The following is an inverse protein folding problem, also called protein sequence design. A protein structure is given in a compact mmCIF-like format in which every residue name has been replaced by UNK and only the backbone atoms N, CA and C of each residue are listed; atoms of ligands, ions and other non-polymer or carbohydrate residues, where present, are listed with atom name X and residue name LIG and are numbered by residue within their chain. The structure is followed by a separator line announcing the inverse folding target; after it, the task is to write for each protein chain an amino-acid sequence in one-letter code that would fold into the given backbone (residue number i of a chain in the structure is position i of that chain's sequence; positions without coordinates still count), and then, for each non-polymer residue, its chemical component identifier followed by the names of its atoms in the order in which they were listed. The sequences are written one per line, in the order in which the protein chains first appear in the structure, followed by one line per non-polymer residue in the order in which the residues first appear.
data_IF_984696324967
#
_entry.id   IF_984696324967
#
_cell.length_a   1.000
_cell.length_b   1.000
_cell.length_c   1.000
_cell.angle_alpha   90.00
_cell.angle_beta   90.00
_cell.angle_gamma   90.00
#
_symmetry.space_group_name_H-M   'P 1'
#
loop_
_entity.id
_entity.type
_entity.pdbx_description
1 polymer ?
#
# COMPACT_ATOMS: atom_id res chain seq x y z
N UNK A 1 -17.88 -7.86 11.96
CA UNK A 1 -16.51 -8.16 11.00
C UNK A 1 -15.32 -7.54 11.48
N UNK A 2 -15.34 -6.04 10.87
CA UNK A 2 -14.06 -5.32 11.56
C UNK A 2 -13.13 -5.78 12.49
N UNK A 3 -14.17 -5.78 13.76
CA UNK A 3 -13.44 -5.87 15.22
C UNK A 3 -12.60 -7.66 15.22
N UNK A 4 -13.43 -8.08 14.36
CA UNK A 4 -12.34 -9.84 14.58
C UNK A 4 -11.25 -9.62 13.61
N UNK A 5 -11.52 -8.55 12.68
CA UNK A 5 -9.77 -8.26 11.83
C UNK A 5 -9.20 -7.78 12.21
N UNK A 6 -9.72 -6.91 13.07
CA UNK A 6 -8.62 -5.81 14.10
C UNK A 6 -7.65 -6.57 14.94
N UNK A 7 -8.67 -7.82 15.68
CA UNK A 7 -8.07 -8.43 16.67
C UNK A 7 -7.40 -9.64 15.90
N UNK A 8 -7.35 -9.80 15.05
CA UNK A 8 -6.35 -11.34 13.99
C UNK A 8 -5.46 -9.90 13.96
N UNK A 9 -5.39 -9.10 13.46
CA UNK A 9 -3.95 -8.63 13.22
C UNK A 9 -3.07 -8.24 14.33
N UNK A 10 -3.62 -8.27 15.52
CA UNK A 10 -2.68 -7.79 16.78
C UNK A 10 -3.72 -6.86 17.38
N UNK A 11 -4.75 -6.53 17.37
CA UNK A 11 -5.70 -5.55 17.91
C UNK A 11 -5.27 -4.48 18.28
N UNK A 12 -6.01 -3.12 18.37
CA UNK A 12 -6.01 -2.03 18.15
C UNK A 12 -5.00 -0.78 19.15
N UNK A 13 -5.01 -2.30 20.42
CA UNK A 13 -4.32 -1.40 22.00
C UNK A 13 -2.84 -1.01 21.52
N UNK A 14 -2.24 -2.39 20.79
CA UNK A 14 -0.86 -2.52 20.51
C UNK A 14 -0.58 -1.58 18.79
N UNK A 15 -1.46 -1.38 18.01
CA UNK A 15 -1.63 0.10 16.94
C UNK A 15 -1.54 0.92 17.65
N UNK A 16 -2.20 1.31 18.56
CA UNK A 16 -2.43 3.00 19.46
C UNK A 16 -0.86 2.88 20.00
N UNK A 17 -0.72 1.73 20.59
CA UNK A 17 1.26 2.30 21.17
C UNK A 17 2.24 2.59 19.91
N UNK A 18 2.17 1.19 19.23
CA UNK A 18 3.04 1.93 18.00
C UNK A 18 3.06 3.04 17.40
N UNK A 19 4.40 3.92 17.25
CA UNK A 19 3.96 5.00 16.76
C UNK A 19 4.54 5.25 15.95
N UNK A 20 5.79 4.25 15.39
CA UNK A 20 6.40 3.75 13.99
C UNK A 20 6.87 3.06 13.74
N UNK A 21 6.79 2.24 12.34
CA UNK A 21 7.72 1.51 11.50
C UNK A 21 8.70 1.72 11.07
N UNK A 22 9.18 0.40 11.20
CA UNK A 22 10.60 0.37 9.90
C UNK A 22 10.61 -1.18 9.53
N UNK A 23 10.95 -1.49 8.07
CA UNK A 23 10.83 -2.50 6.92
C UNK A 23 12.02 -2.60 6.34
N UNK A 24 12.83 -3.55 6.22
CA UNK A 24 13.05 -3.90 5.41
C UNK A 24 12.14 -5.00 3.73
N UNK A 25 12.56 -4.02 2.43
CA UNK A 25 11.77 -4.52 1.72
C UNK A 25 11.76 -4.50 0.15
N UNK A 26 11.51 -4.82 -0.50
CA UNK A 26 11.78 -5.05 -2.24
C UNK A 26 10.15 -4.08 -2.67
N UNK A 27 10.11 -3.81 -3.95
CA UNK A 27 9.14 -3.66 -4.64
C UNK A 27 9.51 -3.07 -6.14
N UNK A 28 8.97 -4.45 -6.68
CA UNK A 28 9.32 -5.17 -8.33
C UNK A 28 8.14 -5.12 -9.25
N UNK A 29 7.86 -4.79 -10.02
CA UNK A 29 7.09 -5.38 -11.78
C UNK A 29 7.01 -4.27 -12.78
N UNK A 30 6.21 -4.75 -13.37
CA UNK A 30 5.55 -4.47 -14.46
C UNK A 30 5.79 -3.15 -14.61
N UNK A 31 4.93 -2.21 -13.47
CA UNK A 31 4.73 -1.34 -13.01
C UNK A 31 5.63 -0.17 -13.16
N UNK A 32 6.68 -0.65 -12.23
CA UNK A 32 8.11 0.03 -12.08
C UNK A 32 9.17 0.08 -13.39
N UNK A 33 9.30 -0.93 -13.94
CA UNK A 33 9.90 -0.73 -15.29
C UNK A 33 9.60 -0.21 -16.75
N UNK A 34 7.87 0.07 -16.31
CA UNK A 34 7.33 0.80 -17.55
C UNK A 34 7.69 2.16 -17.07
N UNK A 35 6.98 2.27 -16.11
CA UNK A 35 6.85 3.99 -15.39
C UNK A 35 8.26 4.60 -15.12
N UNK A 36 9.18 3.66 -15.11
CA UNK A 36 10.76 4.40 -13.92
C UNK A 36 11.51 3.53 -14.81
N UNK A 37 12.39 3.83 -15.60
CA UNK A 37 13.46 2.69 -16.05
C UNK A 37 14.44 2.22 -15.31
N UNK A 38 15.11 3.40 -14.37
CA UNK A 38 16.10 4.16 -14.09
C UNK A 38 15.93 3.41 -12.54
N UNK A 39 14.89 3.29 -11.95
CA UNK A 39 14.31 3.30 -10.62
C UNK A 39 14.69 1.64 -9.81
N UNK A 40 15.80 1.26 -9.25
CA UNK A 40 15.71 0.18 -8.49
C UNK A 40 15.14 0.77 -7.08
N UNK A 41 14.25 -0.51 -6.71
CA UNK A 41 13.51 -0.70 -5.50
C UNK A 41 13.59 -1.92 -4.63
N UNK A 42 14.70 -2.86 -4.92
CA UNK A 42 15.28 -3.91 -4.06
C UNK A 42 15.34 -4.18 -2.94
N UNK A 43 16.00 -2.65 -2.29
CA UNK A 43 16.55 -3.15 -1.17
C UNK A 43 16.30 -2.14 -0.20
N UNK A 44 15.47 -1.58 -0.06
CA UNK A 44 14.94 -0.75 0.68
C UNK A 44 14.72 -0.79 2.03
N UNK A 45 15.70 0.12 2.83
CA UNK A 45 15.11 0.42 4.39
C UNK A 45 13.96 1.60 4.56
N UNK A 46 13.15 1.12 5.26
CA UNK A 46 12.04 1.78 5.22
C UNK A 46 11.61 2.48 6.61
N UNK A 47 11.19 3.72 6.87
CA UNK A 47 10.71 3.98 8.25
C UNK A 47 9.23 4.86 8.02
N UNK A 48 8.56 5.13 9.06
CA UNK A 48 7.35 5.09 8.28
C UNK A 48 6.49 5.56 10.03
N UNK A 49 5.40 6.84 10.20
CA UNK A 49 4.43 6.59 10.80
C UNK A 49 3.23 5.51 11.02
N UNK A 50 2.74 5.39 11.87
CA UNK A 50 1.66 4.58 12.07
C UNK A 50 0.15 5.05 12.10
N UNK A 51 0.43 6.62 12.55
CA UNK A 51 -0.90 7.34 12.82
C UNK A 51 -0.83 8.63 11.83
N UNK A 52 0.31 8.76 10.71
CA UNK A 52 0.38 9.56 9.64
C UNK A 52 0.86 9.16 8.45
N UNK A 53 0.31 9.76 7.40
CA UNK A 53 1.03 9.40 5.92
C UNK A 53 2.15 9.96 6.04
N UNK A 54 3.43 9.20 6.44
CA UNK A 54 4.55 9.71 6.49
C UNK A 54 5.38 8.18 6.15
N UNK A 55 6.39 8.36 5.22
CA UNK A 55 7.26 7.26 4.74
C UNK A 55 8.40 8.04 4.18
N UNK A 56 9.57 7.32 4.84
CA UNK A 56 10.78 7.85 4.36
C UNK A 56 11.36 6.30 3.79
N UNK A 57 12.35 6.37 2.82
CA UNK A 57 13.37 5.34 2.10
C UNK A 57 14.45 5.72 2.51
N UNK A 58 15.22 4.79 2.31
CA UNK A 58 16.90 4.62 2.08
C UNK A 58 17.13 3.85 0.72
N UNK A 59 18.17 4.01 -0.04
CA UNK A 59 17.98 3.44 -1.38
C UNK A 59 16.86 2.89 -2.00
N UNK A 60 16.23 4.40 -2.11
CA UNK A 60 15.55 4.59 -3.54
C UNK A 60 15.57 5.24 -4.61
N UNK A 61 15.07 4.18 -5.34
CA UNK A 61 15.91 4.51 -7.02
C UNK A 61 17.09 4.64 -7.38
N UNK A 62 17.73 5.10 -6.42
CA UNK A 62 19.49 4.75 -6.51
C UNK A 62 19.76 4.00 -5.32
N UNK A 63 21.16 3.45 -5.08
CA UNK A 63 21.44 3.22 -3.62
C UNK A 63 21.68 3.96 -2.90
N UNK A 64 22.52 5.85 -3.74
CA UNK A 64 22.29 6.77 -2.68
C UNK A 64 21.20 7.74 -2.11
N UNK A 65 20.07 7.44 -3.27
CA UNK A 65 18.79 8.49 -2.60
C UNK A 65 17.91 7.58 -1.38
N UNK A 66 17.35 9.18 -0.92
CA UNK A 66 16.28 8.82 0.02
C UNK A 66 15.08 9.35 -0.27
N UNK A 67 14.37 8.96 0.12
CA UNK A 67 13.21 9.64 -0.53
C UNK A 67 11.90 9.92 0.15
N UNK A 68 11.33 11.08 0.44
CA UNK A 68 10.56 11.62 2.22
C UNK A 68 9.19 11.47 1.56
N UNK A 69 8.30 10.59 1.75
CA UNK A 69 6.66 11.12 1.32
C UNK A 69 5.83 11.61 2.57
N UNK A 70 5.37 12.49 2.31
CA UNK A 70 3.91 12.60 2.93
C UNK A 70 2.76 12.85 2.37
N UNK A 71 1.77 12.82 2.95
CA UNK A 71 0.39 13.61 2.02
C UNK A 71 0.18 13.92 1.19
N UNK A 72 0.97 15.40 1.11
CA UNK A 72 0.69 16.82 0.14
C UNK A 72 2.57 17.11 -0.49
N UNK A 73 3.30 16.11 0.08
CA UNK A 73 4.56 16.33 -0.81
C UNK A 73 5.64 15.23 -0.97
N UNK A 74 6.47 15.34 -1.48
CA UNK A 74 7.58 14.44 -1.69
C UNK A 74 8.93 15.31 -2.14
N UNK A 75 10.05 14.40 -1.22
CA UNK A 75 11.52 15.06 -1.50
C UNK A 75 12.15 14.10 -2.08
N UNK A 76 12.83 14.21 -2.08
CA UNK A 76 14.48 13.61 -2.76
C UNK A 76 15.58 14.21 -2.32
N UNK A 77 16.61 13.60 -1.25
CA UNK A 77 17.52 13.85 -0.93
C UNK A 77 19.07 13.12 -1.51
N UNK A 78 20.18 13.65 -1.45
CA UNK A 78 21.35 13.15 -1.32
C UNK A 78 21.90 11.95 0.25
N UNK A 79 22.95 11.87 0.31
CA UNK A 79 23.45 11.36 1.69
C UNK A 79 23.65 12.17 2.66
N UNK A 80 23.96 13.30 1.88
CA UNK A 80 24.35 14.43 2.40
C UNK A 80 23.31 15.32 3.43
N UNK A 81 22.20 15.42 2.88
CA UNK A 81 20.56 15.61 3.11
C UNK A 81 20.69 16.90 2.15
N UNK A 82 21.68 16.71 1.04
CA UNK A 82 21.19 17.84 0.17
C UNK A 82 19.75 17.67 -0.67
N UNK A 83 18.79 18.44 -0.79
CA UNK A 83 17.62 17.79 -1.66
C UNK A 83 17.77 18.31 -3.18
N UNK A 84 17.19 17.02 -3.76
CA UNK A 84 17.81 17.45 -5.31
C UNK A 84 16.40 17.32 -6.24
N UNK A 85 15.19 17.16 -5.26
CA UNK A 85 14.15 17.44 -6.01
C UNK A 85 13.09 17.28 -4.73
N UNK A 86 11.92 18.05 -4.92
CA UNK A 86 10.63 17.88 -4.31
C UNK A 86 9.57 18.53 -4.85
N UNK A 87 8.25 18.09 -4.56
CA UNK A 87 7.30 18.54 -5.31
C UNK A 87 6.15 18.54 -4.20
N UNK A 88 5.39 19.93 -3.74
CA UNK A 88 4.01 19.73 -2.69
C UNK A 88 3.37 20.41 -3.47
N UNK A 89 2.15 19.11 -3.57
CA UNK A 89 0.61 19.67 -4.52
C UNK A 89 -0.43 18.58 -3.78
N UNK A 90 -1.53 19.12 -4.11
CA UNK A 90 -2.66 18.70 -3.28
C UNK A 90 -2.57 17.11 -3.96
N UNK A 91 -3.18 15.83 -3.53
CA UNK A 91 -3.16 14.77 -3.35
C UNK A 91 -3.92 14.63 -4.94
N UNK A 92 -4.70 15.14 -5.33
CA UNK A 92 -5.50 15.03 -6.69
C UNK A 92 -4.54 15.21 -7.89
N UNK A 93 -3.58 16.49 -7.72
CA UNK A 93 -2.80 16.62 -8.55
C UNK A 93 -1.25 15.60 -9.07
N UNK A 94 -0.90 15.05 -7.40
CA UNK A 94 -0.28 13.92 -7.81
C UNK A 94 -0.95 12.46 -8.46
N UNK A 95 -1.94 12.16 -7.92
CA UNK A 95 -3.13 11.42 -8.47
C UNK A 95 -3.61 11.43 -10.22
N UNK A 96 -3.54 12.58 -10.66
CA UNK A 96 -3.66 12.89 -12.23
C UNK A 96 -2.14 12.58 -12.59
N UNK A 97 -1.30 12.68 -12.39
CA UNK A 97 0.06 12.74 -12.86
C UNK A 97 0.42 11.16 -12.68
N UNK A 98 -0.26 10.10 -11.85
CA UNK A 98 0.15 8.57 -11.80
C UNK A 98 -0.51 8.25 -13.39
N UNK A 99 -1.52 8.86 -14.00
CA UNK A 99 -1.80 8.67 -15.55
C UNK A 99 -1.28 8.49 -16.64
N UNK A 100 0.19 9.48 -16.17
CA UNK A 100 1.25 9.67 -17.31
C UNK A 100 2.08 8.21 -17.20
N UNK A 101 2.20 8.14 -19.27
CA UNK A 101 2.83 7.48 -19.50
C UNK A 101 4.39 6.79 -18.78
N UNK A 102 4.97 7.95 -18.50
CA UNK A 102 6.30 7.77 -18.00
C UNK A 102 6.35 8.70 -16.65
N UNK A 103 7.13 8.13 -15.47
CA UNK A 103 7.01 8.87 -13.94
C UNK A 103 8.52 9.32 -13.54
N UNK A 104 8.32 10.71 -12.98
CA UNK A 104 10.01 10.60 -12.78
C UNK A 104 10.34 9.92 -11.36
N UNK A 105 11.20 10.09 -10.66
CA UNK A 105 11.79 9.67 -9.62
C UNK A 105 10.49 10.37 -8.10
N UNK A 106 9.74 11.25 -8.55
CA UNK A 106 9.22 12.39 -7.48
C UNK A 106 7.54 11.46 -7.48
N UNK A 107 7.11 10.90 -8.97
CA UNK A 107 6.07 10.93 -8.89
C UNK A 107 5.82 8.97 -8.01
N UNK A 108 7.02 8.45 -8.52
CA UNK A 108 7.50 6.78 -8.02
C UNK A 108 7.65 7.15 -7.06
N UNK A 109 8.45 8.28 -6.06
CA UNK A 109 8.77 8.43 -4.47
C UNK A 109 7.06 8.41 -4.09
N UNK A 110 5.84 8.86 -4.07
CA UNK A 110 4.63 9.26 -4.11
C UNK A 110 3.71 7.86 -4.43
N UNK A 111 4.19 7.47 -5.33
CA UNK A 111 3.32 6.23 -5.21
C UNK A 111 3.86 4.95 -4.26
N UNK A 112 4.96 4.94 -4.34
CA UNK A 112 5.35 3.88 -3.32
C UNK A 112 5.29 4.08 -2.01
N UNK A 113 5.13 5.65 -1.65
CA UNK A 113 4.96 6.45 -0.11
C UNK A 113 3.67 5.99 0.31
N UNK A 114 2.39 5.91 -0.31
CA UNK A 114 1.00 5.71 0.16
C UNK A 114 1.10 4.37 0.23
N UNK A 115 1.66 3.41 -1.19
CA UNK A 115 1.29 2.18 -1.35
C UNK A 115 2.06 1.78 0.19
N UNK A 116 3.24 1.83 0.55
CA UNK A 116 3.82 1.22 1.50
C UNK A 116 2.71 1.39 2.73
N UNK A 117 2.53 2.54 2.97
CA UNK A 117 1.88 3.28 4.79
C UNK A 117 0.54 2.26 4.26
N UNK A 118 -0.71 2.53 3.37
CA UNK A 118 -1.98 1.32 2.95
C UNK A 118 -1.72 0.29 3.35
N UNK A 119 -0.73 -0.16 3.18
CA UNK A 119 -0.40 -1.73 3.27
C UNK A 119 -0.29 -1.99 4.36
N UNK A 120 0.59 -1.17 5.33
CA UNK A 120 1.17 -1.12 6.95
C UNK A 120 -0.32 -0.91 7.74
N UNK A 121 -0.63 0.18 7.43
CA UNK A 121 -2.21 0.69 8.43
C UNK A 121 -3.11 -0.35 7.99
N UNK A 122 -3.61 -1.17 7.19
CA UNK A 122 -4.45 -1.76 6.85
C UNK A 122 -4.50 -3.28 8.24
N UNK A 123 -5.51 -3.33 8.46
CA UNK A 123 -6.79 -3.22 8.82
C UNK A 123 -6.80 -1.87 9.81
N UNK A 124 -6.01 -1.50 10.35
CA UNK A 124 -6.30 -0.60 11.66
C UNK A 124 -6.93 0.97 11.10
N UNK A 125 -6.64 1.25 10.08
CA UNK A 125 -7.13 2.71 9.39
C UNK A 125 -8.92 2.47 9.26
N UNK A 126 -9.10 1.05 8.85
CA UNK A 126 -10.07 1.16 8.91
C UNK A 126 -11.50 1.17 10.32
N UNK A 127 -10.80 1.38 11.48
CA UNK A 127 -11.23 1.47 12.51
C UNK A 127 -12.13 2.89 13.06
N UNK A 128 -11.03 3.76 11.97
CA UNK A 128 -11.39 5.20 12.26
C UNK A 128 -12.79 5.70 11.51
N UNK A 129 -13.23 6.57 12.32
CA UNK A 129 -15.04 6.91 12.41
C UNK A 129 -15.46 7.53 10.96
N UNK A 130 -13.96 8.28 10.86
CA UNK A 130 -14.61 8.82 9.19
C UNK A 130 -14.34 8.14 7.92
N UNK A 131 -13.99 6.53 8.31
CA UNK A 131 -13.89 5.85 7.17
C UNK A 131 -15.99 5.03 7.35
N UNK A 132 -16.48 5.34 5.89
CA UNK A 132 -17.52 4.65 5.65
C UNK A 132 -17.36 3.17 5.53
N UNK A 133 -17.67 2.09 6.31
CA UNK A 133 -17.72 0.56 5.76
C UNK A 133 -18.93 0.16 5.84
N UNK A 134 -18.85 -1.17 4.96
CA UNK A 134 -20.37 -1.75 4.85
C UNK A 134 -19.44 -3.18 4.42
N UNK A 135 -19.99 -3.68 5.25
CA UNK A 135 -20.29 -5.09 4.99
C UNK A 135 -21.11 -5.82 3.90
N UNK A 136 -20.31 -6.83 2.77
CA UNK A 136 -20.99 -7.27 1.85
C UNK A 136 -21.30 -8.78 1.69
N UNK A 137 -22.16 -9.06 1.12
CA UNK A 137 -22.50 -10.45 0.48
C UNK A 137 -21.00 -11.66 0.47
N UNK A 138 -20.55 -12.30 0.86
CA UNK A 138 -19.21 -13.52 0.46
C UNK A 138 -19.06 -13.55 -0.60
N UNK A 139 -17.53 -13.34 -0.74
CA UNK A 139 -17.56 -14.13 -2.14
C UNK A 139 -17.13 -15.25 -1.94
N UNK A 140 -18.31 -16.24 -3.33
CA UNK A 140 -17.30 -17.72 -3.40
C UNK A 140 -17.35 -17.99 -4.47
N UNK A 141 -16.10 -17.05 -5.37
CA UNK A 141 -15.85 -17.43 -6.55
C UNK A 141 -14.52 -18.67 -6.35
N UNK A 142 -14.41 -19.31 -6.93
CA UNK A 142 -13.74 -20.51 -7.32
C UNK A 142 -13.63 -21.08 -5.96
N UNK A 143 -14.43 -21.45 -5.19
CA UNK A 143 -13.92 -22.26 -4.19
C UNK A 143 -13.76 -21.36 -2.89
N UNK A 144 -13.40 -20.06 -3.04
CA UNK A 144 -13.13 -19.10 -2.18
C UNK A 144 -14.51 -18.44 -1.39
N UNK A 145 -14.10 -18.41 0.14
CA UNK A 145 -15.26 -18.25 1.00
C UNK A 145 -14.79 -16.96 1.24
N UNK A 146 -14.44 -15.64 1.23
CA UNK A 146 -14.34 -14.54 1.74
C UNK A 146 -14.86 -13.76 2.24
N UNK A 147 -14.74 -12.97 3.18
CA UNK A 147 -15.63 -12.25 3.75
C UNK A 147 -15.29 -11.20 2.96
N UNK A 148 -16.45 -9.47 2.58
CA UNK A 148 -16.14 -8.52 2.06
C UNK A 148 -16.25 -6.98 2.83
N UNK A 149 -15.29 -6.53 2.96
CA UNK A 149 -16.10 -5.14 3.66
C UNK A 149 -15.52 -3.81 2.70
N UNK A 150 -17.16 -3.33 1.96
CA UNK A 150 -16.80 -2.09 1.35
C UNK A 150 -15.96 -1.10 2.27
N UNK A 151 -14.98 0.12 1.52
CA UNK A 151 -14.67 1.27 2.71
C UNK A 151 -14.71 2.05 1.94
N UNK A 152 -14.73 3.26 1.94
CA UNK A 152 -14.97 4.82 1.64
C UNK A 152 -13.91 5.48 2.52
N UNK A 153 -13.12 6.28 1.73
CA UNK A 153 -11.94 7.19 1.93
C UNK A 153 -11.94 7.90 2.52
N UNK A 154 -11.93 8.65 3.72
CA UNK A 154 -11.74 10.00 3.78
C UNK A 154 -11.28 11.10 2.71
N UNK A 155 -10.96 12.33 1.95
CA UNK A 155 -10.46 13.03 1.58
C UNK A 155 -9.16 13.43 1.82
N UNK A 156 -8.66 13.34 3.54
CA UNK A 156 -7.96 13.48 4.04
C UNK A 156 -6.17 11.66 3.99
N UNK A 157 -7.21 11.45 3.55
CA UNK A 157 -5.72 9.76 3.55
C UNK A 157 -5.95 9.69 1.59
N UNK A 158 -4.66 9.78 1.51
CA UNK A 158 -3.94 9.45 0.17
C UNK A 158 -4.21 7.84 -0.19
N UNK A 159 -4.89 7.31 -1.13
CA UNK A 159 -4.99 5.99 -1.26
C UNK A 159 -5.50 5.75 -2.67
N UNK A 160 -5.23 4.37 -3.15
CA UNK A 160 -5.20 3.94 -4.75
C UNK A 160 -6.59 4.58 -5.18
N UNK A 161 -7.58 4.39 -4.14
CA UNK A 161 -9.16 4.90 -4.74
C UNK A 161 -9.83 4.97 -3.88
N UNK A 162 -11.00 6.44 -3.71
CA UNK A 162 -11.66 6.62 -2.76
C UNK A 162 -12.54 5.29 -2.02
N UNK A 163 -12.97 4.49 -3.06
CA UNK A 163 -14.13 3.37 -2.71
C UNK A 163 -12.95 2.32 -2.71
N UNK A 164 -12.79 1.40 -1.46
CA UNK A 164 -11.97 0.42 -2.33
C UNK A 164 -13.10 -1.32 -1.44
N UNK A 165 -12.57 -2.60 -1.67
CA UNK A 165 -13.37 -3.74 -1.45
C UNK A 165 -12.27 -4.50 -0.94
N UNK A 166 -12.20 -4.48 0.57
CA UNK A 166 -11.35 -6.22 1.20
C UNK A 166 -11.89 -6.94 1.42
N UNK A 167 -10.79 -8.13 1.08
CA UNK A 167 -11.80 -9.39 1.22
C UNK A 167 -10.64 -10.14 2.39
N UNK A 168 -11.42 -11.19 3.05
CA UNK A 168 -10.93 -11.19 4.23
C UNK A 168 -11.14 -12.83 4.45
N UNK A 169 -10.41 -13.75 5.12
CA UNK A 169 -10.56 -15.47 5.27
C UNK A 169 -11.46 -15.47 6.59
N UNK A 170 -11.67 -16.56 6.93
CA UNK A 170 -12.12 -17.06 7.87
C UNK A 170 -11.65 -16.47 9.11
N UNK A 171 -10.34 -16.65 9.04
CA UNK A 171 -9.48 -16.30 10.56
C UNK A 171 -9.17 -14.79 10.30
N UNK A 172 -9.79 -14.33 9.60
CA UNK A 172 -9.62 -12.51 9.91
C UNK A 172 -8.56 -11.63 8.82
N UNK A 173 -7.31 -12.96 8.18
CA UNK A 173 -6.51 -12.36 7.56
C UNK A 173 -7.02 -11.76 6.17
N UNK A 174 -6.58 -10.81 6.18
CA UNK A 174 -6.65 -9.20 4.66
C UNK A 174 -5.88 -10.82 3.57
N UNK A 175 -6.68 -11.33 2.56
CA UNK A 175 -6.41 -12.16 1.16
C UNK A 175 -6.34 -11.02 0.27
N UNK A 176 -7.20 -9.83 -0.63
CA UNK A 176 -7.22 -9.43 -1.28
C UNK A 176 -7.90 -7.91 -1.08
N UNK A 177 -7.90 -7.10 -1.95
CA UNK A 177 -7.82 -5.90 -1.75
C UNK A 177 -8.39 -5.20 -4.14
N UNK A 178 -9.68 -4.65 -3.60
CA UNK A 178 -10.03 -4.22 -5.29
C UNK A 178 -10.26 -3.43 -5.22
N UNK A 179 -9.50 -2.35 -6.16
CA UNK A 179 -10.28 -0.91 -6.60
C UNK A 179 -9.98 -0.83 -8.20
N UNK A 180 -10.58 0.55 -8.62
CA UNK A 180 -10.49 0.73 -10.51
C UNK A 180 -9.29 1.51 -10.42
N UNK A 181 -8.22 1.03 -10.56
CA UNK A 181 -7.06 1.55 -11.25
C UNK A 181 -6.60 2.84 -11.80
N UNK A 182 -6.13 3.82 -10.78
CA UNK A 182 -5.92 5.18 -11.27
C UNK A 182 -4.86 5.49 -12.51
N UNK A 183 -4.23 4.53 -13.13
CA UNK A 183 -3.24 4.56 -13.70
C UNK A 183 -4.06 3.91 -15.34
N UNK A 184 -4.63 3.27 -14.94
CA UNK A 184 -5.22 2.71 -16.03
C UNK A 184 -6.77 2.76 -16.27
N UNK A 185 -7.44 3.30 -17.60
CA UNK A 185 -8.23 3.74 -17.61
C UNK A 185 -9.39 2.33 -16.90
N UNK A 186 -10.67 3.00 -16.28
CA UNK A 186 -11.45 1.98 -15.56
C UNK A 186 -10.84 0.14 -15.61
N UNK A 187 -9.41 0.20 -15.80
CA UNK A 187 -9.22 -1.46 -15.36
C UNK A 187 -9.57 -1.53 -13.88
N UNK A 188 -9.97 -2.88 -13.38
CA UNK A 188 -9.89 -3.17 -12.28
C UNK A 188 -8.85 -4.09 -11.86
N UNK A 189 -8.31 -3.61 -10.74
CA UNK A 189 -7.15 -4.39 -10.26
C UNK A 189 -7.74 -5.04 -8.48
N UNK A 190 -6.66 -5.93 -8.54
CA UNK A 190 -6.58 -6.66 -7.02
C UNK A 190 -5.01 -6.88 -6.52
N UNK A 191 -4.82 -6.17 -5.48
CA UNK A 191 -3.53 -6.42 -4.39
C UNK A 191 -4.11 -7.95 -4.06
N UNK A 192 -3.16 -9.05 -3.98
CA UNK A 192 -3.70 -10.07 -3.26
C UNK A 192 -2.56 -10.20 -2.04
N UNK A 193 -2.74 -10.95 -0.81
CA UNK A 193 -1.80 -11.09 0.41
C UNK A 193 -1.36 -12.47 0.93
N UNK A 194 -0.20 -12.56 1.31
CA UNK A 194 0.16 -13.57 1.72
C UNK A 194 1.33 -13.66 2.65
N UNK A 195 1.70 -14.68 2.97
CA UNK A 195 3.11 -14.50 3.59
C UNK A 195 2.66 -13.73 5.31
N UNK A 196 1.63 -13.85 5.73
CA UNK A 196 1.71 -12.97 6.93
C UNK A 196 2.37 -13.30 8.13
N UNK A 197 3.14 -12.53 8.89
CA UNK A 197 3.91 -13.04 9.98
C UNK A 197 3.47 -11.97 10.70
N UNK A 198 3.95 -11.82 12.45
CA UNK A 198 4.29 -11.12 13.26
C UNK A 198 5.18 -10.49 13.31
N UNK A 199 5.36 -9.19 14.05
CA UNK A 199 6.43 -8.44 14.08
C UNK A 199 5.92 -7.16 15.67
N UNK A 200 6.38 -7.56 16.26
CA UNK A 200 6.41 -6.66 17.27
C UNK A 200 4.68 -6.92 17.79
N UNK A 201 4.09 -8.11 17.71
CA UNK A 201 2.84 -8.91 18.21
C UNK A 201 1.45 -8.19 16.69
N UNK A 202 2.11 -7.09 15.76
CA UNK A 202 0.78 -6.72 14.63
C UNK A 202 1.44 -7.69 13.40
N UNK A 203 0.30 -8.15 13.40
CA UNK A 203 0.61 -9.06 11.73
C UNK A 203 0.45 -8.05 10.52
N UNK A 204 1.29 -8.52 9.57
CA UNK A 204 1.71 -8.19 8.58
C UNK A 204 1.90 -9.15 7.25
N UNK A 205 1.11 -8.95 6.51
CA UNK A 205 1.01 -9.74 4.95
C UNK A 205 2.31 -9.19 4.25
N UNK A 206 3.61 -10.20 4.12
CA UNK A 206 4.93 -9.84 3.75
C UNK A 206 4.81 -10.06 2.63
N UNK A 207 3.67 -10.17 1.62
CA UNK A 207 3.45 -10.43 0.27
C UNK A 207 2.78 -9.85 -0.10
N UNK A 208 2.69 -8.98 -1.07
CA UNK A 208 1.54 -8.26 -1.79
C UNK A 208 2.02 -8.24 -3.29
N UNK A 209 1.10 -8.47 -4.14
CA UNK A 209 0.96 -8.50 -5.11
C UNK A 209 -0.33 -7.88 -6.20
N UNK A 210 0.00 -6.97 -7.21
CA UNK A 210 -0.60 -6.23 -7.67
C UNK A 210 -0.84 -6.74 -9.01
N UNK A 211 -2.77 -7.27 -8.96
CA UNK A 211 -2.69 -8.11 -10.70
C UNK A 211 -3.65 -7.66 -11.01
N UNK A 212 -4.21 -7.24 -12.45
CA UNK A 212 -5.77 -6.95 -12.97
C UNK A 212 -6.72 -7.83 -13.02
N UNK A 213 -7.64 -7.76 -12.79
CA UNK A 213 -8.77 -8.82 -12.68
C UNK A 213 -9.25 -8.85 -13.93
N UNK A 214 -9.55 -10.39 -14.41
CA UNK A 214 -9.98 -10.42 -15.36
C UNK A 214 -11.69 -10.61 -15.54
N UNK A 215 -12.43 -11.02 -16.78
CA UNK A 215 -14.06 -10.70 -17.00
C UNK A 215 -14.91 -11.20 -15.68
N UNK A 216 -14.03 -12.57 -15.41
CA UNK A 216 -14.73 -13.63 -14.34
C UNK A 216 -14.74 -12.62 -12.71
N UNK A 217 -14.06 -11.98 -13.12
CA UNK A 217 -13.79 -10.74 -11.78
C UNK A 217 -12.64 -11.36 -10.88
N UNK A 218 -11.58 -12.37 -11.44
CA UNK A 218 -10.88 -13.45 -10.60
C UNK A 218 -9.67 -12.22 -11.28
N UNK A 219 -8.44 -12.56 -10.00
CA UNK A 219 -6.62 -11.64 -10.58
C UNK A 219 -6.27 -12.49 -11.12
N UNK A 220 -5.65 -11.97 -12.23
CA UNK A 220 -4.83 -12.53 -13.31
C UNK A 220 -3.70 -12.64 -13.22
N UNK A 221 -3.05 -14.11 -12.54
CA UNK A 221 -1.75 -14.57 -11.71
C UNK A 221 -0.34 -14.00 -11.95
N UNK A 222 -0.68 -13.58 -13.70
CA UNK A 222 1.04 -13.25 -14.07
C UNK A 222 0.70 -12.71 -15.09
N UNK A 223 1.89 -11.77 -16.04
CA UNK A 223 2.61 -11.11 -14.91
C UNK A 223 2.02 -9.86 -13.84
N UNK A 224 2.59 -10.18 -12.83
CA UNK A 224 2.11 -9.36 -11.18
C UNK A 224 2.52 -7.26 -12.14
N UNK A 225 1.75 -6.63 -12.03
CA UNK A 225 1.66 -5.20 -12.24
C UNK A 225 3.20 -4.71 -11.32
N UNK A 226 2.85 -5.29 -10.05
CA UNK A 226 3.75 -5.17 -8.78
C UNK A 226 3.75 -6.55 -8.02
N UNK A 227 5.10 -6.25 -7.13
CA UNK A 227 5.33 -7.29 -6.30
C UNK A 227 6.31 -6.32 -5.28
N UNK A 228 4.92 -6.42 -3.80
CA UNK A 228 6.04 -6.21 -2.67
C UNK A 228 6.36 -7.69 -1.62
N UNK A 229 7.92 -7.06 -1.46
CA UNK A 229 8.37 -8.38 -0.41
C UNK A 229 8.63 -7.57 0.31
N UNK A 230 8.16 -8.28 2.09
CA UNK A 230 8.75 -7.52 3.45
C UNK A 230 9.74 -8.26 3.81
N UNK A 231 10.77 -8.07 4.03
CA UNK A 231 12.06 -9.25 4.82
C UNK A 231 11.67 -9.07 6.29
N UNK A 232 11.44 -7.88 6.99
CA UNK A 232 11.44 -7.61 7.71
C UNK A 232 10.65 -6.55 8.23
N UNK A 233 10.29 -6.76 9.83
CA UNK A 233 9.71 -5.27 10.25
C UNK A 233 9.31 -4.83 11.56
N UNK A 234 9.88 -4.02 11.93
CA UNK A 234 9.51 -3.95 13.67
C UNK A 234 8.43 -2.97 14.22
N UNK A 235 7.95 -2.71 15.29
CA UNK A 235 6.62 -1.46 15.23
C UNK A 235 7.28 -1.17 16.69
N UNK A 236 7.44 0.44 17.36
CA UNK A 236 8.04 0.91 18.26
C UNK A 236 6.84 1.92 18.48
#
# INVERSE_FOLDING_TARGET
MLESVLRASGGMDLWRLARRFTLHASITGVLCSEKCETASLKELAVEGSTHHQAVDFTGFARTDLRALYRADSVALEAPDGQRIASRSAAPQEFRSGLKSAKWDEVQLAYYCGYLIWNHIATPFILADPDFETEELPRSRKRGENLRRLRAGFPSRVVTHATVQTFYFDRDGLLRRLDYPAAHADATQVAHTFSGHQRFSGILVPTLCRLLTIGADGVPIAKPPLLDVEIFDATFN
#
